data_IF_420203536384
#
_entry.id   IF_420203536384
#
_cell.length_a   1.000
_cell.length_b   1.000
_cell.length_c   1.000
_cell.angle_alpha   90.00
_cell.angle_beta   90.00
_cell.angle_gamma   90.00
#
_symmetry.space_group_name_H-M   'P 1'
#
loop_
_entity.id
_entity.type
_entity.pdbx_description
1 polymer ?
#
# COMPACT_ATOMS: atom_id res chain seq x y z
N UNK A 1 -4.61 16.54 -2.25
CA UNK A 1 -5.40 15.86 -2.61
C UNK A 1 -5.08 15.23 -3.85
N UNK A 2 -5.83 13.96 -4.35
CA UNK A 2 -5.50 13.54 -5.32
C UNK A 2 -4.89 11.91 -5.35
N UNK A 3 -5.00 11.20 -5.95
CA UNK A 3 -4.81 9.21 -5.75
C UNK A 3 -3.57 9.34 -5.34
N UNK A 4 -3.54 8.30 -4.39
CA UNK A 4 -2.18 7.93 -3.74
C UNK A 4 -1.70 6.89 -4.07
N UNK A 5 -2.74 5.48 -4.25
CA UNK A 5 -2.26 4.09 -4.63
C UNK A 5 -3.68 3.69 -5.64
N UNK A 6 -3.27 2.80 -6.28
CA UNK A 6 -4.48 2.18 -7.15
C UNK A 6 -3.87 0.76 -6.16
N UNK A 7 -5.76 0.03 -5.78
CA UNK A 7 -5.33 -1.36 -5.11
C UNK A 7 -6.57 -2.16 -6.25
N UNK A 8 -5.61 -3.43 -6.59
CA UNK A 8 -6.10 -3.91 -7.80
C UNK A 8 -6.83 -5.62 -6.86
N UNK A 9 -7.98 -5.83 -7.00
CA UNK A 9 -8.43 -7.47 -6.11
C UNK A 9 -8.17 -8.37 -6.81
N UNK A 10 -8.60 -9.53 -6.56
CA UNK A 10 -8.47 -11.32 -7.03
C UNK A 10 -9.63 -10.95 -8.29
N UNK A 11 -10.63 -10.18 -8.24
CA UNK A 11 -12.03 -10.05 -9.37
C UNK A 11 -11.29 -9.37 -10.31
N UNK A 12 -10.39 -8.72 -9.99
CA UNK A 12 -9.84 -7.63 -11.15
C UNK A 12 -10.56 -6.17 -11.07
N UNK A 13 -11.07 -6.32 -10.31
CA UNK A 13 -11.42 -5.00 -9.84
C UNK A 13 -10.54 -3.33 -8.87
N UNK A 14 -10.61 -2.53 -9.37
CA UNK A 14 -9.70 -1.30 -9.34
C UNK A 14 -10.41 -0.73 -8.50
N UNK A 15 -9.41 -0.22 -7.24
CA UNK A 15 -10.38 0.88 -6.25
C UNK A 15 -9.19 2.34 -6.42
N UNK A 16 -9.12 3.30 -5.83
CA UNK A 16 -8.06 4.25 -6.11
C UNK A 16 -8.54 4.77 -4.77
N UNK A 17 -7.41 4.62 -3.50
CA UNK A 17 -7.03 5.47 -2.07
C UNK A 17 -6.65 6.86 -3.03
N UNK A 18 -7.37 7.87 -2.50
CA UNK A 18 -7.05 9.61 -2.57
C UNK A 18 -6.56 10.15 -1.01
N UNK A 19 -6.10 10.96 -1.80
CA UNK A 19 -6.20 11.95 -0.30
C UNK A 19 -7.71 12.94 -0.86
N UNK A 20 -8.36 13.32 -0.13
CA UNK A 20 -9.59 14.03 -0.16
C UNK A 20 -9.65 15.55 0.72
N UNK A 21 -8.08 16.06 1.12
CA UNK A 21 -8.27 16.91 2.12
C UNK A 21 -7.58 18.51 1.29
N UNK A 22 -7.76 19.47 1.30
CA UNK A 22 -7.62 20.19 0.71
C UNK A 22 -6.37 20.68 1.37
N UNK A 23 -5.39 21.34 0.59
CA UNK A 23 -3.90 22.12 1.34
C UNK A 23 -2.49 21.34 1.26
N UNK A 24 -1.84 21.61 2.14
CA UNK A 24 -0.36 20.83 2.53
C UNK A 24 -0.20 21.16 3.71
N UNK A 25 0.48 19.94 4.85
CA UNK A 25 0.59 20.56 5.90
C UNK A 25 2.16 21.23 5.54
N UNK A 26 2.58 20.64 4.62
CA UNK A 26 4.02 21.07 4.22
C UNK A 26 4.36 21.62 2.63
N UNK A 27 4.73 22.87 2.15
CA UNK A 27 5.06 22.88 0.33
C UNK A 27 6.82 22.72 0.25
N UNK A 28 7.51 23.56 1.93
CA UNK A 28 8.94 23.04 1.44
C UNK A 28 9.49 21.65 0.80
N UNK A 29 11.09 22.00 0.67
CA UNK A 29 11.65 20.77 0.00
C UNK A 29 11.35 20.05 1.08
N UNK A 30 11.38 18.35 0.61
CA UNK A 30 11.14 16.90 0.73
C UNK A 30 12.15 15.84 0.53
N UNK A 31 13.15 15.44 1.35
CA UNK A 31 13.80 14.29 1.16
C UNK A 31 12.94 13.18 1.56
N UNK A 32 12.91 11.75 0.74
CA UNK A 32 12.86 10.34 1.91
C UNK A 32 13.30 9.59 1.42
N UNK A 33 14.42 9.24 2.64
CA UNK A 33 15.48 7.91 2.47
C UNK A 33 14.90 7.00 2.53
N UNK A 34 14.91 5.88 2.19
CA UNK A 34 14.59 4.77 2.48
C UNK A 34 15.54 3.61 2.20
N UNK A 35 15.40 2.08 2.46
CA UNK A 35 16.66 0.72 2.08
C UNK A 35 15.95 -0.20 2.05
N UNK A 36 16.47 -1.33 1.63
CA UNK A 36 16.47 -2.51 1.58
C UNK A 36 15.14 -3.05 2.13
N UNK A 37 14.37 -2.67 3.59
CA UNK A 37 14.27 -2.96 4.66
C UNK A 37 12.63 -2.38 4.49
N UNK A 38 12.14 -0.60 3.98
CA UNK A 38 11.29 -0.19 3.87
C UNK A 38 10.47 -0.94 2.79
N UNK A 39 9.11 -1.52 3.22
CA UNK A 39 8.12 -2.18 2.93
C UNK A 39 6.52 -1.50 3.14
N UNK A 40 5.69 -2.16 1.53
CA UNK A 40 4.00 -2.14 1.53
C UNK A 40 3.81 -0.70 1.97
N UNK A 41 3.86 -0.09 2.88
CA UNK A 41 2.78 1.33 2.42
C UNK A 41 4.17 2.06 3.10
N UNK A 42 5.44 2.00 3.31
CA UNK A 42 6.71 2.65 2.91
C UNK A 42 6.89 2.92 1.80
N UNK A 43 6.85 2.37 0.84
CA UNK A 43 7.24 2.10 -1.19
C UNK A 43 5.95 3.18 -1.51
N UNK A 44 4.90 2.78 -0.96
CA UNK A 44 3.13 3.43 -1.67
C UNK A 44 3.66 4.86 -1.50
N UNK A 45 4.19 5.00 -0.22
CA UNK A 45 4.90 6.73 0.20
C UNK A 45 5.44 7.40 -0.49
N UNK A 46 6.69 6.75 -0.52
CA UNK A 46 7.78 7.08 -1.24
C UNK A 46 7.60 7.13 -3.17
N UNK A 47 6.90 6.27 -3.42
CA UNK A 47 6.23 6.06 -4.85
C UNK A 47 5.48 7.39 -5.44
N UNK A 48 4.74 7.42 -4.27
CA UNK A 48 3.72 8.59 -4.54
C UNK A 48 4.61 10.07 -4.26
N UNK A 49 5.42 10.36 -3.51
CA UNK A 49 6.20 11.26 -3.39
C UNK A 49 6.70 11.45 -4.82
N UNK A 50 7.44 10.53 -4.95
CA UNK A 50 8.42 10.66 -6.68
C UNK A 50 7.72 10.39 -7.80
N UNK A 51 6.32 10.18 -7.53
CA UNK A 51 5.39 10.72 -9.08
C UNK A 51 5.02 11.96 -9.17
N UNK A 52 4.64 12.00 -7.82
CA UNK A 52 3.69 13.89 -8.06
C UNK A 52 4.96 14.52 -8.27
N UNK A 53 6.17 13.90 -8.50
CA UNK A 53 7.96 14.91 -8.20
C UNK A 53 7.85 15.83 -7.11
N UNK A 54 7.16 15.76 -5.73
CA UNK A 54 7.08 16.35 -4.87
C UNK A 54 8.61 16.25 -4.07
N UNK A 55 8.78 15.41 -3.85
CA UNK A 55 10.31 15.35 -3.30
C UNK A 55 10.98 14.71 -4.24
N UNK A 56 12.76 14.35 -3.25
CA UNK A 56 13.56 13.28 -4.11
C UNK A 56 13.37 12.00 -3.02
N UNK A 57 13.90 10.81 -3.31
CA UNK A 57 13.66 9.53 -2.94
C UNK A 57 15.29 9.33 -2.97
N UNK A 58 15.75 8.85 -1.55
CA UNK A 58 16.98 8.68 -1.75
C UNK A 58 17.47 7.61 -0.75
N UNK A 59 18.62 6.42 -1.19
CA UNK A 59 18.63 5.39 -0.59
C UNK A 59 18.97 3.96 -1.29
N UNK A 60 18.53 2.95 -0.43
CA UNK A 60 18.38 1.51 -1.07
C UNK A 60 17.34 1.27 -2.43
N UNK A 61 17.03 0.57 -3.50
CA UNK A 61 16.13 0.06 -3.85
C UNK A 61 15.50 -0.99 -2.52
N UNK A 62 13.91 -0.72 -2.63
CA UNK A 62 12.96 -1.03 -1.47
C UNK A 62 12.46 -2.52 -1.58
N UNK A 63 11.90 -2.85 -0.55
CA UNK A 63 11.94 -4.64 -0.66
C UNK A 63 11.02 -4.93 -1.54
N UNK A 64 10.12 -4.06 -2.38
CA UNK A 64 9.26 -4.94 -3.50
C UNK A 64 7.83 -5.39 -2.90
N UNK A 65 7.45 -4.89 -1.79
CA UNK A 65 6.39 -5.70 -1.22
C UNK A 65 4.41 -4.95 -2.01
N UNK A 66 4.70 -5.44 -2.58
CA UNK A 66 3.07 -5.14 -4.23
C UNK A 66 1.99 -5.83 -3.20
N UNK A 67 1.92 -6.51 -1.97
CA UNK A 67 0.63 -7.30 -1.71
C UNK A 67 -0.38 -6.61 -0.72
N UNK A 68 -1.40 -6.82 -0.41
CA UNK A 68 -2.36 -6.19 0.63
C UNK A 68 -2.91 -7.90 1.12
N UNK A 69 -2.60 -8.09 2.54
CA UNK A 69 -3.23 -8.85 3.02
C UNK A 69 -4.48 -8.47 3.76
N UNK A 70 -5.47 -9.32 3.97
CA UNK A 70 -6.43 -9.20 5.18
C UNK A 70 -6.55 -10.61 6.31
N UNK A 71 -7.15 -10.28 7.13
CA UNK A 71 -7.16 -11.19 8.26
C UNK A 71 -8.87 -11.70 8.03
N UNK A 72 -8.63 -12.86 8.08
CA UNK A 72 -10.57 -13.42 7.87
C UNK A 72 -10.53 -13.76 9.29
N UNK A 73 -11.04 -13.77 9.76
CA UNK A 73 -12.03 -14.04 11.00
C UNK A 73 -12.74 -15.55 11.24
N UNK A 74 -11.95 -16.64 11.92
CA UNK A 74 -12.76 -17.94 11.10
C UNK A 74 -13.95 -17.93 12.03
N UNK A 75 -14.24 -17.26 13.55
CA UNK A 75 -15.23 -17.45 14.38
C UNK A 75 -16.60 -16.50 13.29
N UNK A 76 -16.42 -16.09 12.01
CA UNK A 76 -17.61 -15.46 11.49
C UNK A 76 -18.05 -16.44 10.69
N UNK A 77 -17.85 -17.72 10.47
CA UNK A 77 -17.81 -18.82 9.79
C UNK A 77 -18.28 -19.85 10.81
N UNK A 78 -17.58 -20.19 11.94
CA UNK A 78 -18.04 -20.98 13.16
C UNK A 78 -19.85 -21.34 13.56
N UNK A 79 -20.07 -22.24 13.86
CA UNK A 79 -21.26 -21.99 14.74
C UNK A 79 -21.02 -21.45 16.38
N UNK A 80 -21.67 -20.47 16.95
CA UNK A 80 -21.61 -19.84 18.44
C UNK A 80 -20.82 -20.97 19.42
N UNK A 81 -20.97 -22.22 19.29
CA UNK A 81 -21.28 -23.10 20.34
C UNK A 81 -19.60 -23.48 20.47
N UNK A 82 -18.58 -22.99 19.40
CA UNK A 82 -17.42 -23.63 19.02
C UNK A 82 -16.34 -22.55 19.62
N UNK A 83 -15.40 -22.75 20.09
CA UNK A 83 -14.26 -22.64 20.99
C UNK A 83 -13.79 -21.49 19.31
N UNK A 84 -12.86 -20.34 19.93
CA UNK A 84 -12.25 -19.41 19.13
C UNK A 84 -11.44 -20.02 18.07
N UNK A 85 -11.42 -19.89 16.96
CA UNK A 85 -11.39 -20.25 15.68
C UNK A 85 -9.82 -19.91 15.35
N UNK A 86 -9.55 -18.65 15.54
CA UNK A 86 -8.21 -18.04 15.13
C UNK A 86 -8.65 -17.00 13.79
N UNK A 87 -7.54 -16.59 12.94
CA UNK A 87 -7.73 -15.93 11.77
C UNK A 87 -6.89 -16.24 10.71
N UNK A 88 -7.11 -16.32 9.56
CA UNK A 88 -6.11 -16.55 8.67
C UNK A 88 -5.77 -15.34 7.62
N UNK A 89 -4.81 -15.26 7.47
CA UNK A 89 -3.92 -13.97 6.73
C UNK A 89 -3.80 -14.46 5.39
N UNK A 90 -4.32 -13.84 4.28
CA UNK A 90 -4.48 -13.93 2.81
C UNK A 90 -4.55 -13.18 1.75
N UNK A 91 -3.93 -12.95 1.01
CA UNK A 91 -3.32 -12.21 0.08
C UNK A 91 -4.65 -11.95 -0.82
N UNK A 92 -4.79 -10.87 -0.58
CA UNK A 92 -6.22 -10.15 -1.52
C UNK A 92 -6.11 -9.77 -2.86
N UNK A 93 -5.40 -8.97 -2.45
CA UNK A 93 -5.12 -7.96 -3.53
C UNK A 93 -3.49 -7.12 -4.06
N UNK A 94 -3.44 -6.51 -4.75
CA UNK A 94 -2.25 -6.30 -4.92
C UNK A 94 -2.03 -4.34 -4.97
N UNK A 95 -1.26 -3.58 -5.15
CA UNK A 95 -0.72 -2.28 -5.12
C UNK A 95 -0.45 -2.23 -6.68
N UNK A 96 -0.42 -0.86 -6.76
CA UNK A 96 -0.11 -0.11 -8.03
C UNK A 96 -0.14 1.33 -7.74
N UNK A 97 1.63 1.93 -8.65
CA UNK A 97 1.54 3.26 -8.30
C UNK A 97 0.52 4.24 -8.88
N UNK A 98 0.53 5.13 -8.60
CA UNK A 98 -0.38 6.60 -9.58
C UNK A 98 -0.13 6.24 -11.32
N UNK A 99 1.10 5.69 -11.53
CA UNK A 99 1.46 5.65 -13.03
C UNK A 99 1.13 4.73 -13.65
N UNK A 100 0.83 3.74 -12.30
CA UNK A 100 0.23 2.03 -13.33
C UNK A 100 1.74 1.08 -13.07
N UNK A 101 2.68 1.49 -12.45
CA UNK A 101 3.49 0.75 -12.19
C UNK A 101 3.22 -0.08 -11.06
N UNK A 102 3.47 -1.24 -10.77
CA UNK A 102 3.63 -2.07 -9.60
C UNK A 102 5.16 -1.99 -9.06
N UNK A 103 5.12 -1.93 -7.23
CA UNK A 103 6.24 -1.97 -6.30
C UNK A 103 6.45 -3.57 -6.69
N UNK A 104 5.83 -4.62 -6.97
CA UNK A 104 5.79 -6.04 -6.60
C UNK A 104 7.36 -6.12 -7.26
N UNK A 105 8.07 -6.52 -6.23
CA UNK A 105 9.49 -7.16 -7.03
C UNK A 105 10.21 -6.13 -7.54
N UNK A 106 10.40 -5.12 -7.52
CA UNK A 106 10.51 -4.29 -7.83
C UNK A 106 11.07 -2.88 -7.43
N UNK A 107 10.61 -2.34 -6.09
CA UNK A 107 10.76 -1.77 -4.81
C UNK A 107 9.74 -0.52 -5.51
#
# INVERSE_FOLDING_TARGET
>A
RGPVVQVRNSNGRISLEEDVDPGMAWDGPLVVLVNRYSASASEIFAAAIQDYGRGVVVGEPTFGKGTVQSLLDLDDYAPADKPSMGQLKITMAQFFRVNGGSTQNRG
#
